data_IF_485497192056
#
_entry.id   IF_485497192056
#
_cell.length_a   1.000
_cell.length_b   1.000
_cell.length_c   1.000
_cell.angle_alpha   90.00
_cell.angle_beta   90.00
_cell.angle_gamma   90.00
#
_symmetry.space_group_name_H-M   'P 1'
#
loop_
_entity.id
_entity.type
_entity.pdbx_description
1 polymer ?
#
# COMPACT_ATOMS: atom_id res chain seq x y z
N UNK A 1 22.88 2.73 -13.24
CA UNK A 1 21.93 1.89 -12.89
C UNK A 1 21.37 1.09 -14.48
N UNK A 2 21.44 1.95 -15.51
CA UNK A 2 20.66 1.76 -16.98
C UNK A 2 21.19 0.37 -17.74
N UNK A 3 22.34 0.05 -17.66
CA UNK A 3 22.93 -0.75 -17.99
C UNK A 3 22.69 -2.53 -17.50
N UNK A 4 22.46 -2.59 -16.56
CA UNK A 4 22.06 -4.20 -15.71
C UNK A 4 20.43 -4.51 -16.60
N UNK A 5 19.75 -3.06 -16.59
CA UNK A 5 18.52 -3.06 -17.07
C UNK A 5 18.20 -3.56 -18.38
N UNK A 6 18.84 -2.53 -19.16
CA UNK A 6 19.02 -3.20 -20.42
C UNK A 6 19.72 -4.66 -21.54
N UNK A 7 20.53 -4.94 -20.24
CA UNK A 7 21.29 -6.61 -20.58
C UNK A 7 19.77 -7.21 -20.10
N UNK A 8 19.44 -6.86 -19.06
CA UNK A 8 18.49 -8.07 -18.68
C UNK A 8 16.89 -8.38 -19.27
N UNK A 9 17.05 -7.12 -19.96
CA UNK A 9 15.70 -6.64 -21.08
C UNK A 9 16.07 -7.60 -22.55
N UNK A 10 17.17 -7.56 -22.91
CA UNK A 10 17.79 -7.48 -24.13
C UNK A 10 17.88 -9.41 -23.99
N UNK A 11 18.59 -9.82 -23.00
CA UNK A 11 18.26 -11.11 -22.52
C UNK A 11 16.68 -11.84 -22.61
N UNK A 12 15.77 -10.95 -21.81
CA UNK A 12 14.18 -11.65 -21.45
C UNK A 12 13.60 -11.03 -22.41
N UNK A 13 13.70 -10.99 -24.08
CA UNK A 13 13.18 -9.91 -25.16
C UNK A 13 12.24 -11.40 -25.64
N UNK A 14 13.30 -12.60 -26.26
CA UNK A 14 12.99 -13.44 -27.02
C UNK A 14 11.56 -14.37 -25.82
N UNK A 15 11.59 -14.32 -25.06
CA UNK A 15 10.52 -15.25 -24.23
C UNK A 15 9.52 -15.64 -24.41
N UNK A 16 9.05 -16.70 -24.67
CA UNK A 16 7.53 -17.15 -25.17
C UNK A 16 6.81 -16.94 -23.38
N UNK A 17 5.25 -16.78 -23.97
CA UNK A 17 3.87 -16.62 -23.23
C UNK A 17 4.35 -17.92 -21.69
N UNK A 18 4.71 -19.01 -22.12
CA UNK A 18 4.70 -20.37 -21.18
C UNK A 18 6.03 -20.27 -20.30
N UNK A 19 6.95 -19.89 -20.52
CA UNK A 19 8.32 -19.19 -19.82
C UNK A 19 7.84 -17.87 -18.76
N UNK A 20 6.67 -16.84 -19.00
CA UNK A 20 6.41 -16.11 -18.46
C UNK A 20 5.17 -16.54 -17.18
N UNK A 21 4.57 -17.36 -17.92
CA UNK A 21 3.24 -18.35 -17.55
C UNK A 21 4.22 -19.38 -15.36
N UNK A 22 5.07 -19.86 -16.18
CA UNK A 22 6.02 -20.52 -14.80
C UNK A 22 6.62 -19.58 -14.25
N UNK A 23 7.07 -17.99 -14.26
CA UNK A 23 7.51 -17.12 -13.15
C UNK A 23 6.84 -16.91 -12.11
N UNK A 24 6.89 -17.39 -11.01
CA UNK A 24 6.56 -16.74 -9.82
C UNK A 24 6.73 -15.11 -9.19
N UNK A 25 6.08 -14.06 -9.49
CA UNK A 25 6.27 -12.87 -8.82
C UNK A 25 6.28 -12.35 -7.89
N UNK A 26 7.17 -12.09 -6.59
CA UNK A 26 6.86 -11.47 -5.45
C UNK A 26 7.30 -10.31 -5.12
N UNK A 27 6.88 -9.44 -4.12
CA UNK A 27 7.19 -8.19 -3.98
C UNK A 27 6.51 -8.07 -2.38
N UNK A 28 6.55 -7.03 -1.57
CA UNK A 28 6.23 -6.52 -0.36
C UNK A 28 5.31 -4.87 -0.96
N UNK A 29 4.63 -5.19 -0.41
CA UNK A 29 3.29 -3.46 -0.27
C UNK A 29 3.18 -3.01 0.88
N UNK A 30 3.18 -1.77 1.03
CA UNK A 30 3.10 -1.03 2.19
C UNK A 30 1.30 -0.52 2.18
N UNK A 31 0.30 -1.15 2.82
CA UNK A 31 -0.71 -0.53 3.10
C UNK A 31 -1.04 0.40 4.00
N UNK A 32 -1.92 1.72 3.73
CA UNK A 32 -2.15 2.71 4.78
C UNK A 32 -3.75 2.63 4.83
N UNK A 33 -4.07 2.43 5.84
CA UNK A 33 -5.32 2.46 6.15
C UNK A 33 -5.68 4.04 6.28
N UNK A 34 -5.03 4.80 7.30
CA UNK A 34 -4.97 6.28 7.09
C UNK A 34 -4.11 7.00 6.46
N UNK A 35 -4.28 7.02 4.88
CA UNK A 35 -3.66 7.91 4.33
C UNK A 35 -3.56 9.43 4.75
N UNK A 36 -2.90 10.32 4.56
CA UNK A 36 -2.28 11.49 4.66
C UNK A 36 -3.79 12.65 3.91
N UNK A 37 -4.45 11.85 3.68
CA UNK A 37 -5.87 12.64 3.06
C UNK A 37 -6.07 13.33 4.81
N UNK A 38 -7.20 14.42 4.76
CA UNK A 38 -7.64 14.45 6.04
C UNK A 38 -8.96 13.81 6.26
N UNK A 39 -8.52 12.76 6.92
CA UNK A 39 -10.46 12.27 7.26
C UNK A 39 -10.98 13.42 8.23
N UNK A 40 -12.25 13.18 7.50
CA UNK A 40 -13.41 13.96 8.10
C UNK A 40 -13.74 13.81 8.91
N UNK A 41 -13.15 13.47 10.25
CA UNK A 41 -13.37 13.44 11.82
C UNK A 41 -14.37 14.44 12.60
N UNK A 42 -15.42 13.95 12.04
CA UNK A 42 -16.73 15.44 12.02
C UNK A 42 -17.70 14.85 12.95
N UNK A 43 -18.22 15.48 13.77
CA UNK A 43 -19.36 15.10 14.79
C UNK A 43 -20.97 15.97 14.21
N UNK A 44 -22.12 15.08 14.15
CA UNK A 44 -23.56 15.86 13.05
C UNK A 44 -23.77 16.73 14.41
N UNK A 45 -24.69 17.58 13.17
CA UNK A 45 -24.76 19.03 14.23
C UNK A 45 -26.19 18.34 15.41
N UNK A 46 -25.73 18.61 16.79
CA UNK A 46 -26.76 18.32 17.64
C UNK A 46 -26.35 16.50 18.30
N UNK A 47 -25.69 15.99 18.24
CA UNK A 47 -25.28 15.15 18.50
C UNK A 47 -24.82 15.32 19.64
N UNK A 48 -24.77 14.53 21.05
CA UNK A 48 -24.40 14.61 22.22
C UNK A 48 -23.07 13.77 22.18
N UNK A 49 -22.13 14.86 23.24
CA UNK A 49 -20.86 14.26 23.37
C UNK A 49 -20.76 13.28 24.24
N UNK A 50 -20.19 12.63 24.04
CA UNK A 50 -19.97 11.10 24.45
C UNK A 50 -18.09 10.70 24.90
N UNK A 51 -17.62 10.81 25.70
CA UNK A 51 -16.02 10.66 26.54
C UNK A 51 -15.51 9.30 25.67
N UNK A 52 -16.52 8.44 25.48
CA UNK A 52 -15.95 7.19 25.44
C UNK A 52 -15.64 6.90 24.20
N UNK A 53 -16.40 8.12 23.46
CA UNK A 53 -16.21 8.38 21.29
C UNK A 53 -14.55 9.58 21.47
N UNK A 54 -14.13 9.95 22.36
CA UNK A 54 -13.14 10.08 22.40
C UNK A 54 -11.66 9.24 22.81
N UNK A 55 -11.43 7.90 22.29
CA UNK A 55 -10.01 7.39 22.49
C UNK A 55 -8.91 7.91 21.73
N UNK A 56 -8.07 8.64 23.39
CA UNK A 56 -6.79 9.06 22.88
C UNK A 56 -6.24 8.00 22.76
N UNK A 57 -5.67 7.45 21.71
CA UNK A 57 -4.85 6.92 20.66
C UNK A 57 -3.91 7.68 20.10
N UNK A 58 -2.72 7.16 20.10
CA UNK A 58 -1.46 8.13 19.02
C UNK A 58 -2.03 7.40 17.94
N UNK A 59 -2.10 8.30 17.13
CA UNK A 59 -2.77 7.45 15.68
C UNK A 59 -1.68 7.60 14.61
N UNK A 60 -0.60 6.01 15.59
CA UNK A 60 0.27 5.53 14.53
C UNK A 60 0.08 5.43 13.41
N UNK A 61 0.59 5.48 11.92
CA UNK A 61 -0.37 4.49 10.53
C UNK A 61 -0.26 3.09 10.48
N UNK A 62 -1.40 2.26 11.16
CA UNK A 62 -0.90 0.89 10.89
C UNK A 62 -0.72 0.30 9.63
N UNK A 63 0.72 -0.08 9.49
CA UNK A 63 1.37 -0.20 8.23
C UNK A 63 1.03 -1.70 8.51
N UNK A 64 0.48 -2.32 7.41
CA UNK A 64 0.14 -3.83 7.35
C UNK A 64 1.13 -4.53 6.54
N UNK A 65 2.18 -5.49 6.79
CA UNK A 65 2.92 -5.58 5.80
C UNK A 65 1.87 -7.14 5.20
N UNK A 66 1.91 -7.01 4.04
CA UNK A 66 1.15 -8.52 3.21
C UNK A 66 2.13 -8.95 2.62
#
# INVERSE_FOLDING_TARGET
MNAKRLNWAKQSRDKDVDFWRSVCFSDESTFVILQNKAQFVRRRRGEKFHSDCVVQTAKHPTKIMI
#
